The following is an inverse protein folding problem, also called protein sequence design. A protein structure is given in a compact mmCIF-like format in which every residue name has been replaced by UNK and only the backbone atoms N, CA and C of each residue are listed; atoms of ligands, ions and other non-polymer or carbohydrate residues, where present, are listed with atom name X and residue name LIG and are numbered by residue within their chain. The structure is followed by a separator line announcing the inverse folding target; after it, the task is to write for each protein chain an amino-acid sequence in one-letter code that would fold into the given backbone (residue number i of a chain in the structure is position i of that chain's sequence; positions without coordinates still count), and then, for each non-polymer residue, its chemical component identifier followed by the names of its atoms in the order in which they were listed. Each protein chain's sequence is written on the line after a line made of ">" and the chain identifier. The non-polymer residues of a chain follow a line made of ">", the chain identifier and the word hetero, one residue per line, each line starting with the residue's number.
data_IF_972574877567
#
_entry.id   IF_972574877567
#
_cell.length_a   1.000
_cell.length_b   1.000
_cell.length_c   1.000
_cell.angle_alpha   90.00
_cell.angle_beta   90.00
_cell.angle_gamma   90.00
#
_symmetry.space_group_name_H-M   'P 1'
#
loop_
_entity.id
_entity.type
_entity.pdbx_description
1 polymer ?
#
# COMPACT_ATOMS: atom_id res chain seq x y z
N UNK A 1 -9.36 -2.33 -6.20
CA UNK A 1 -8.12 -2.28 -5.56
C UNK A 1 -7.87 -3.48 -4.55
N UNK A 2 -9.69 -3.23 -3.57
CA UNK A 2 -9.86 -4.21 -2.88
C UNK A 2 -9.86 -5.77 -3.70
N UNK A 3 -10.14 -5.75 -4.61
CA UNK A 3 -10.70 -7.27 -5.16
C UNK A 3 -9.47 -7.58 -5.55
N UNK A 4 -8.22 -7.01 -5.98
CA UNK A 4 -6.94 -7.06 -6.33
C UNK A 4 -5.60 -7.59 -5.43
N UNK A 5 -6.23 -6.80 -3.92
CA UNK A 5 -5.55 -7.34 -2.89
C UNK A 5 -5.98 -8.65 -2.59
N UNK A 6 -6.89 -9.03 -2.53
CA UNK A 6 -7.97 -10.06 -1.83
C UNK A 6 -7.34 -11.14 -3.12
N UNK A 7 -7.13 -10.84 -4.26
CA UNK A 7 -6.41 -12.04 -5.36
C UNK A 7 -5.42 -11.89 -4.71
N UNK A 8 -4.25 -11.08 -4.66
CA UNK A 8 -2.96 -11.49 -4.18
C UNK A 8 -3.11 -12.17 -2.85
N UNK A 9 -3.69 -12.50 -2.01
CA UNK A 9 -3.46 -12.85 -0.60
C UNK A 9 -4.12 -14.24 -1.04
N UNK A 10 -4.92 -13.97 -1.91
CA UNK A 10 -5.80 -15.65 -2.21
C UNK A 10 -4.41 -16.39 -3.15
N UNK A 11 -4.12 -16.03 -4.21
CA UNK A 11 -2.66 -16.66 -5.36
C UNK A 11 -1.49 -16.73 -4.67
N UNK A 12 -0.81 -16.25 -3.83
CA UNK A 12 -0.20 -16.19 -3.16
C UNK A 12 0.08 -17.00 -1.69
N UNK A 13 -1.45 -17.44 -1.11
CA UNK A 13 -1.35 -17.96 -0.08
C UNK A 13 -1.20 -17.15 1.52
N UNK A 14 -1.50 -15.71 1.34
CA UNK A 14 -0.63 -14.80 2.35
C UNK A 14 -0.94 -15.23 3.53
N UNK A 15 -1.20 -15.18 4.57
CA UNK A 15 -1.72 -15.11 5.85
C UNK A 15 -1.13 -13.80 6.58
N UNK A 16 -2.19 -12.73 6.51
CA UNK A 16 -1.75 -11.59 7.16
C UNK A 16 -1.64 -11.71 8.52
N UNK A 17 -0.35 -10.98 9.24
CA UNK A 17 0.21 -10.67 10.60
C UNK A 17 -0.59 -9.96 11.49
N UNK A 18 -1.64 -9.86 12.23
CA UNK A 18 -1.55 -9.37 13.44
C UNK A 18 -0.87 -8.66 14.29
N UNK A 19 0.00 -9.67 14.45
CA UNK A 19 1.32 -9.33 15.40
C UNK A 19 2.20 -8.65 15.23
N UNK A 20 2.30 -8.68 13.50
CA UNK A 20 3.08 -8.01 12.71
C UNK A 20 2.49 -6.49 12.49
N UNK A 21 0.93 -6.29 13.26
CA UNK A 21 0.87 -5.12 12.51
C UNK A 21 0.40 -4.65 10.93
N UNK A 22 0.42 -5.86 10.25
CA UNK A 22 -0.48 -6.05 9.42
C UNK A 22 -1.94 -5.72 8.63
N UNK A 23 -1.71 -4.15 8.24
CA UNK A 23 -3.20 -4.16 7.58
C UNK A 23 -3.15 -2.90 6.57
N UNK A 24 -3.93 -3.72 5.93
CA UNK A 24 -3.79 -2.58 3.95
C UNK A 24 -4.49 -1.95 3.78
N UNK A 25 -4.19 -0.95 3.45
CA UNK A 25 -5.31 0.15 2.81
C UNK A 25 -5.97 -0.35 1.41
N UNK A 26 -7.78 -0.10 1.85
CA UNK A 26 -8.47 -0.63 0.42
C UNK A 26 -9.32 0.14 0.06
N UNK A 27 -9.21 1.84 0.97
CA UNK A 27 -9.77 3.33 0.49
C UNK A 27 -8.84 3.96 -0.51
N UNK A 28 -9.42 3.88 -1.56
CA UNK A 28 -8.41 5.02 -3.32
C UNK A 28 -8.18 6.19 -2.46
N UNK A 29 -9.61 6.68 -2.28
CA UNK A 29 -9.46 8.66 -1.56
C UNK A 29 -8.49 8.18 -0.70
N UNK A 30 -8.71 7.41 0.13
CA UNK A 30 -7.18 7.83 1.62
C UNK A 30 -5.96 8.19 1.04
N UNK A 31 -5.78 6.71 0.09
CA UNK A 31 -4.21 7.09 -0.73
C UNK A 31 -4.40 8.21 -1.29
N UNK A 32 -4.39 8.72 -2.04
CA UNK A 32 -4.56 10.16 -2.76
C UNK A 32 -4.40 10.75 -2.26
N UNK A 33 -4.87 10.88 -1.10
CA UNK A 33 -5.32 11.95 -0.20
C UNK A 33 -4.00 12.14 0.92
N UNK A 34 -3.49 10.86 1.49
CA UNK A 34 -2.11 10.95 1.86
C UNK A 34 -0.85 10.95 0.83
N UNK A 35 -0.98 10.99 -0.60
CA UNK A 35 -0.19 10.84 -1.55
C UNK A 35 0.14 12.46 -1.62
N UNK A 36 -1.27 13.38 -1.90
CA UNK A 36 -1.19 14.77 -1.88
C UNK A 36 -0.27 15.69 -0.90
N UNK A 37 -1.12 14.84 0.37
CA UNK A 37 -0.48 15.71 1.90
C UNK A 37 1.14 15.35 1.98
N UNK A 38 1.84 14.32 1.21
CA UNK A 38 3.22 14.03 1.25
C UNK A 38 3.99 15.09 0.73
N UNK A 39 3.45 15.82 -0.39
CA UNK A 39 4.18 16.57 -1.39
C UNK A 39 5.44 16.34 -1.88
N UNK A 40 5.52 14.55 -2.33
CA UNK A 40 6.22 14.20 -3.33
C UNK A 40 6.25 14.49 -4.48
N UNK A 41 7.48 14.60 -5.05
CA UNK A 41 7.71 14.45 -6.33
C UNK A 41 8.37 13.80 -7.00
N UNK A 42 8.43 13.77 -8.18
CA UNK A 42 9.54 12.69 -9.20
C UNK A 42 10.89 13.00 -9.17
N UNK A 43 11.36 14.19 -8.35
CA UNK A 43 12.71 14.57 -7.80
C UNK A 43 13.09 13.98 -6.22
N UNK A 44 12.05 13.77 -5.74
CA UNK A 44 12.66 13.01 -4.39
C UNK A 44 12.67 11.54 -3.96
N UNK A 45 13.41 10.94 -2.91
CA UNK A 45 14.11 9.44 -2.43
C UNK A 45 13.08 9.33 -1.92
N UNK A 46 11.97 8.15 -1.69
CA UNK A 46 11.23 7.85 -1.13
C UNK A 46 11.38 7.15 -0.25
N UNK A 47 11.50 6.90 0.92
CA UNK A 47 11.63 5.48 2.03
C UNK A 47 10.38 5.14 2.16
N UNK A 48 10.02 3.90 2.02
CA UNK A 48 8.47 3.44 2.21
C UNK A 48 8.77 1.82 3.37
N UNK A 49 8.48 2.33 4.58
CA UNK A 49 8.10 1.22 5.67
C UNK A 49 7.64 0.42 5.90
N UNK A 50 7.48 -0.75 5.30
CA UNK A 50 6.31 -1.66 5.67
C UNK A 50 5.07 -1.39 4.24
N UNK A 51 5.95 -1.97 3.66
CA UNK A 51 5.16 -1.30 1.70
C UNK A 51 4.04 -2.58 1.70
N UNK A 52 3.85 -3.75 2.19
CA UNK A 52 2.88 -4.63 2.29
C UNK A 52 2.66 -5.16 0.97
N UNK A 53 1.72 -5.11 0.11
CA UNK A 53 1.41 -5.63 -1.16
C UNK A 53 1.51 -4.18 -2.21
N UNK A 54 2.19 -3.33 -1.61
CA UNK A 54 2.43 -2.21 -2.66
C UNK A 54 0.85 -1.13 -2.78
N UNK A 55 0.61 -1.08 -1.91
CA UNK A 55 -0.75 -0.40 -2.02
C UNK A 55 -0.29 1.11 -2.44
N UNK A 56 0.84 1.51 -1.25
CA UNK A 56 1.35 3.22 -1.65
C UNK A 56 2.48 3.03 -2.22
N UNK A 57 3.21 1.84 -2.49
CA UNK A 57 4.22 1.82 -3.63
C UNK A 57 3.99 1.93 -5.10
N UNK A 58 2.48 1.68 -5.45
CA UNK A 58 2.63 1.81 -6.94
C UNK A 58 2.19 3.02 -6.96
N UNK A 59 1.17 3.81 -6.61
CA UNK A 59 1.07 5.28 -6.84
C UNK A 59 2.37 5.88 -6.52
N UNK A 60 3.42 5.97 -5.76
CA UNK A 60 4.41 6.37 -5.31
C UNK A 60 5.50 5.99 -6.25
N UNK A 61 5.46 5.09 -7.80
CA UNK A 61 6.52 4.88 -8.26
C UNK A 61 6.20 5.03 -9.61
#
# INVERSE_FOLDING_TARGET
>A
MRDHLFYLISKYHLNPRKDLGQNFLVVPDIIERNIERAEVSERDTVLEIGPGLGVLTDPLS
#
